data_IF_981096481156
#
_entry.id   IF_981096481156
#
_cell.length_a   1.000
_cell.length_b   1.000
_cell.length_c   1.000
_cell.angle_alpha   90.00
_cell.angle_beta   90.00
_cell.angle_gamma   90.00
#
_symmetry.space_group_name_H-M   'P 1'
#
loop_
_entity.id
_entity.type
_entity.pdbx_description
1 polymer ?
#
# COMPACT_ATOMS: atom_id res chain seq x y z
N UNK A 1 6.11 -16.02 -3.25
CA UNK A 1 5.56 -17.37 -3.29
C UNK A 1 3.88 -16.77 -2.40
N UNK A 2 2.68 -16.50 -3.72
CA UNK A 2 1.45 -16.21 -3.12
C UNK A 2 1.18 -17.87 -2.28
N UNK A 3 1.06 -17.70 -1.02
CA UNK A 3 0.28 -19.11 -0.17
C UNK A 3 -0.94 -19.45 -0.84
N UNK A 4 -1.40 -20.63 -1.45
CA UNK A 4 -2.55 -20.93 -1.85
C UNK A 4 -2.72 -21.73 -0.72
N UNK A 5 -3.91 -21.45 0.01
CA UNK A 5 -4.55 -22.80 1.20
C UNK A 5 -5.33 -23.94 0.74
N UNK A 6 -5.92 -23.34 -1.01
CA UNK A 6 -6.79 -24.25 -1.55
C UNK A 6 -6.09 -25.86 -2.89
N UNK A 7 -4.80 -25.55 -2.50
CA UNK A 7 -4.25 -26.53 -3.86
C UNK A 7 -4.26 -27.86 -3.41
N UNK A 8 -4.77 -28.40 -2.19
CA UNK A 8 -4.46 -30.01 -1.56
C UNK A 8 -6.34 -30.37 -2.14
N UNK A 9 -7.56 -29.45 -2.50
CA UNK A 9 -8.60 -29.54 -2.65
C UNK A 9 -9.32 -30.66 -4.28
N UNK A 10 -8.25 -31.09 -4.95
CA UNK A 10 -8.04 -31.67 -6.09
C UNK A 10 -7.98 -33.00 -6.53
N UNK A 11 -8.42 -33.59 -5.42
CA UNK A 11 -8.40 -34.95 -5.08
C UNK A 11 -9.60 -35.91 -4.87
N UNK A 12 -10.51 -36.17 -5.55
CA UNK A 12 -11.68 -37.34 -5.75
C UNK A 12 -13.39 -36.83 -4.45
N UNK A 13 -14.38 -37.12 -4.97
CA UNK A 13 -15.36 -36.55 -4.21
C UNK A 13 -15.66 -37.20 -3.04
N UNK A 14 -15.24 -37.35 -1.83
CA UNK A 14 -15.23 -37.65 -0.59
C UNK A 14 -16.29 -36.94 -0.03
N UNK A 15 -17.12 -37.50 0.55
CA UNK A 15 -18.91 -36.62 0.73
C UNK A 15 -18.07 -35.63 2.41
N UNK A 16 -17.91 -34.35 1.64
CA UNK A 16 -17.40 -33.85 2.45
C UNK A 16 -18.40 -33.64 3.48
N UNK A 17 -18.18 -33.29 4.92
CA UNK A 17 -18.59 -32.49 6.43
C UNK A 17 -19.41 -31.77 6.21
N UNK A 18 -19.33 -30.69 4.73
CA UNK A 18 -19.47 -29.15 5.03
C UNK A 18 -20.15 -29.15 3.30
N UNK A 19 -21.12 -28.17 3.38
CA UNK A 19 -21.48 -28.18 1.88
C UNK A 19 -20.69 -27.61 1.36
N UNK A 20 -20.61 -27.86 -0.28
CA UNK A 20 -19.87 -27.03 -1.54
C UNK A 20 -20.17 -25.90 -1.24
N UNK A 21 -21.09 -25.29 -1.06
CA UNK A 21 -21.60 -23.62 -1.07
C UNK A 21 -20.92 -22.75 -0.21
N UNK A 22 -20.99 -23.38 1.35
CA UNK A 22 -20.12 -22.89 2.30
C UNK A 22 -18.77 -22.89 2.27
N UNK A 23 -18.25 -23.94 1.51
CA UNK A 23 -16.71 -23.72 1.31
C UNK A 23 -16.12 -22.59 0.39
N UNK A 24 -17.37 -22.59 -0.60
CA UNK A 24 -17.08 -21.50 -2.04
C UNK A 24 -16.88 -20.11 -1.23
N UNK A 25 -18.11 -20.04 -0.42
CA UNK A 25 -18.13 -18.64 0.38
C UNK A 25 -17.22 -18.51 0.97
N UNK A 26 -16.90 -19.47 2.08
CA UNK A 26 -15.80 -19.06 2.50
C UNK A 26 -14.11 -18.49 1.84
N UNK A 27 -13.61 -19.59 0.61
CA UNK A 27 -13.12 -19.12 -0.15
C UNK A 27 -12.80 -17.54 -1.42
N UNK A 28 -13.94 -17.22 -1.12
CA UNK A 28 -13.87 -15.67 -1.81
C UNK A 28 -13.94 -14.50 -0.83
N UNK A 29 -14.79 -14.80 0.67
CA UNK A 29 -13.49 -13.90 1.72
C UNK A 29 -12.81 -13.93 1.78
N UNK A 30 -11.97 -15.21 2.07
CA UNK A 30 -10.15 -15.48 1.84
C UNK A 30 -9.75 -14.74 0.56
N UNK A 31 -10.30 -14.98 -0.38
CA UNK A 31 -9.79 -14.41 -1.45
C UNK A 31 -9.12 -12.64 -1.59
N UNK A 32 -10.74 -12.40 -0.99
CA UNK A 32 -10.66 -11.03 -1.00
C UNK A 32 -9.59 -10.63 0.19
N UNK A 33 -9.47 -11.11 1.38
CA UNK A 33 -8.67 -11.25 2.35
C UNK A 33 -7.14 -10.64 1.44
N UNK A 34 -7.13 -11.71 1.07
CA UNK A 34 -5.87 -12.42 0.86
C UNK A 34 -5.19 -10.86 -0.42
N UNK A 35 -6.14 -10.48 -1.43
CA UNK A 35 -6.08 -9.40 -2.32
C UNK A 35 -6.16 -8.31 -1.51
N UNK A 36 -6.75 -7.86 -0.27
CA UNK A 36 -6.83 -6.77 -0.09
C UNK A 36 -5.24 -6.75 1.21
N UNK A 37 -4.70 -7.41 1.13
CA UNK A 37 -3.12 -8.17 1.90
C UNK A 37 -2.37 -7.48 1.05
N UNK A 38 -2.00 -8.01 -0.08
CA UNK A 38 -0.87 -7.79 -1.33
C UNK A 38 -0.96 -6.43 -1.46
N UNK A 39 -2.44 -5.87 -1.66
CA UNK A 39 -2.80 -4.27 -2.10
C UNK A 39 -2.00 -3.49 -1.53
N UNK A 40 -2.32 -3.94 0.10
CA UNK A 40 -2.01 -2.88 1.35
C UNK A 40 -0.54 -2.96 1.59
N UNK A 41 -0.21 -4.04 1.12
CA UNK A 41 1.47 -4.04 1.13
C UNK A 41 2.43 -3.35 0.32
N UNK A 42 1.76 -3.24 -0.96
CA UNK A 42 2.39 -2.51 -2.25
C UNK A 42 2.13 -0.89 -2.12
N UNK A 43 0.60 -0.58 -1.38
CA UNK A 43 0.40 0.73 -1.40
C UNK A 43 2.18 1.21 -0.20
N UNK A 44 2.10 0.56 1.12
CA UNK A 44 3.34 0.82 1.84
C UNK A 44 4.25 0.87 1.07
N UNK A 45 5.11 0.15 0.57
CA UNK A 45 6.22 0.21 -0.16
C UNK A 45 6.44 1.22 -1.50
N UNK A 46 5.33 1.19 -1.89
CA UNK A 46 5.40 2.58 -3.05
C UNK A 46 5.50 3.86 -2.95
N UNK A 47 4.00 4.10 -1.59
CA UNK A 47 4.41 5.36 -0.77
C UNK A 47 5.68 5.48 0.01
N UNK A 48 6.59 4.62 0.50
CA UNK A 48 7.68 4.90 1.15
C UNK A 48 8.85 5.07 -0.02
N UNK A 49 8.63 4.11 -1.37
CA UNK A 49 9.70 4.53 -2.41
C UNK A 49 9.54 6.78 -3.13
N UNK A 50 8.04 7.00 -2.93
CA UNK A 50 8.03 8.27 -3.36
C UNK A 50 8.67 9.36 -2.26
N UNK A 51 8.53 8.49 -1.15
CA UNK A 51 8.85 9.80 0.24
C UNK A 51 10.68 10.09 -0.34
N UNK A 52 11.08 8.87 -0.46
CA UNK A 52 12.74 8.16 -0.76
C UNK A 52 13.10 9.26 -1.97
N UNK A 53 11.84 8.91 -3.07
CA UNK A 53 12.07 9.42 -4.40
C UNK A 53 12.46 11.51 -4.31
N UNK A 54 11.02 12.42 -3.36
CA UNK A 54 11.31 13.55 -3.51
C UNK A 54 12.60 13.86 -2.52
N UNK A 55 12.49 12.88 -0.97
CA UNK A 55 14.22 13.78 -0.65
C UNK A 55 15.00 13.37 -1.13
N UNK A 56 15.23 12.53 -2.29
CA UNK A 56 16.37 12.59 -3.61
C UNK A 56 16.47 13.78 -4.39
N UNK A 57 15.56 14.19 -4.61
CA UNK A 57 15.23 15.39 -5.39
C UNK A 57 15.70 16.44 -5.10
N UNK A 58 14.81 17.14 -3.72
CA UNK A 58 15.32 18.04 -2.96
C UNK A 58 16.37 18.16 -2.80
N UNK A 59 17.50 17.32 -2.06
CA UNK A 59 18.26 17.21 -2.28
C UNK A 59 19.85 17.55 -3.48
N UNK A 60 19.05 16.91 -4.31
CA UNK A 60 19.60 17.46 -5.64
C UNK A 60 19.66 18.84 -6.26
N UNK A 61 18.06 19.12 -5.78
CA UNK A 61 17.97 20.61 -6.66
C UNK A 61 18.20 21.82 -5.38
N UNK A 62 18.45 22.01 -3.91
CA UNK A 62 19.80 22.36 -3.04
C UNK A 62 20.92 22.48 -3.92
N UNK A 63 21.40 21.37 -3.94
CA UNK A 63 22.65 21.24 -4.32
C UNK A 63 23.18 21.69 -5.51
N UNK A 64 22.31 21.55 -6.66
CA UNK A 64 22.55 22.56 -8.22
C UNK A 64 22.02 24.34 -7.75
N UNK A 65 21.40 24.75 -6.61
CA UNK A 65 20.90 26.05 -6.72
C UNK A 65 22.64 26.40 -5.63
N UNK A 66 23.28 25.70 -4.88
CA UNK A 66 24.79 26.32 -4.37
C UNK A 66 25.73 26.19 -5.13
N UNK A 67 25.93 24.78 -6.48
CA UNK A 67 26.84 24.68 -7.23
C UNK A 67 26.72 26.13 -8.53
N UNK A 68 25.53 26.66 -8.71
CA UNK A 68 25.07 27.51 -9.39
C UNK A 68 25.82 29.08 -8.30
N UNK A 69 25.44 29.35 -7.47
CA UNK A 69 26.25 30.63 -6.95
C UNK A 69 27.32 30.15 -6.66
N UNK A 70 28.24 29.23 -6.74
CA UNK A 70 29.45 29.11 -6.34
C UNK A 70 30.78 29.39 -8.22
N UNK A 71 29.24 29.02 -9.18
CA UNK A 71 29.84 29.28 -10.46
C UNK A 71 29.74 30.91 -11.00
N UNK A 72 28.86 31.41 -10.36
CA UNK A 72 29.04 32.96 -10.63
C UNK A 72 29.81 33.91 -10.09
N UNK A 73 31.02 33.21 -9.43
CA UNK A 73 31.74 34.17 -8.74
C UNK A 73 32.61 35.51 -9.79
N UNK A 74 32.46 36.44 -9.58
CA UNK A 74 33.33 37.54 -9.84
C UNK A 74 31.96 38.73 -10.45
N UNK A 75 31.19 38.22 -10.93
CA UNK A 75 30.20 39.03 -11.32
C UNK A 75 28.75 39.42 -10.28
N UNK A 76 28.68 40.78 -9.76
CA UNK A 76 27.84 40.98 -8.62
C UNK A 76 26.29 40.80 -8.98
N UNK A 77 26.15 41.04 -10.31
CA UNK A 77 24.37 40.82 -10.75
C UNK A 77 24.54 39.23 -10.62
N UNK A 78 25.05 38.88 -11.49
CA UNK A 78 25.00 37.26 -11.84
C UNK A 78 25.11 36.51 -10.52
N UNK A 79 25.61 36.79 -9.60
CA UNK A 79 26.02 36.19 -8.14
C UNK A 79 24.38 36.24 -7.66
N UNK A 80 24.05 37.64 -7.00
CA UNK A 80 22.82 38.07 -6.63
C UNK A 80 21.26 37.09 -7.20
N UNK A 81 21.17 36.83 -8.66
CA UNK A 81 20.04 36.31 -9.05
C UNK A 81 20.19 34.80 -8.72
N UNK A 82 21.56 33.88 -9.10
CA UNK A 82 21.98 32.58 -8.77
C UNK A 82 21.97 32.66 -6.86
N UNK A 83 22.38 33.65 -5.96
CA UNK A 83 21.48 33.35 -4.72
C UNK A 83 20.43 33.53 -4.27
N UNK A 84 19.19 34.40 -4.82
CA UNK A 84 17.87 33.87 -4.75
C UNK A 84 17.81 32.68 -5.47
N UNK A 85 18.50 31.97 -6.44
CA UNK A 85 17.56 30.50 -6.93
C UNK A 85 18.46 29.50 -5.78
N UNK A 86 19.60 29.66 -4.99
CA UNK A 86 19.37 28.77 -4.16
C UNK A 86 19.10 28.95 -2.63
N UNK A 87 18.31 30.70 -2.69
CA UNK A 87 17.47 30.25 -1.50
C UNK A 87 16.03 29.69 -1.42
N UNK A 88 15.46 29.77 -3.13
CA UNK A 88 14.17 29.57 -3.31
C UNK A 88 14.31 28.04 -3.48
N UNK A 89 15.17 26.89 -3.27
CA UNK A 89 15.32 25.67 -3.34
C UNK A 89 15.71 25.03 -2.12
N UNK A 90 15.94 25.65 -1.49
CA UNK A 90 16.82 25.58 0.46
C UNK A 90 14.84 26.13 0.25
N UNK A 91 13.69 26.72 0.20
CA UNK A 91 12.71 26.76 0.98
C UNK A 91 11.78 25.77 0.13
N UNK A 92 12.26 25.66 -1.02
CA UNK A 92 11.50 24.21 -1.61
C UNK A 92 12.19 22.91 -0.82
N UNK A 93 12.85 22.67 -0.54
CA UNK A 93 13.35 21.80 0.35
C UNK A 93 12.43 21.40 1.68
N UNK A 94 12.10 22.63 2.39
CA UNK A 94 11.30 22.73 3.36
C UNK A 94 9.98 22.16 3.25
N UNK A 95 9.54 22.51 2.11
CA UNK A 95 8.38 22.04 2.00
C UNK A 95 7.97 20.73 1.54
N UNK A 96 9.54 20.10 0.59
CA UNK A 96 9.18 18.72 0.69
C UNK A 96 9.58 17.44 1.73
N UNK A 97 10.58 18.13 2.61
CA UNK A 97 9.96 17.44 4.18
C UNK A 97 9.23 17.36 4.95
N UNK A 98 8.71 18.36 4.68
CA UNK A 98 7.27 18.80 5.30
C UNK A 98 6.08 18.12 4.74
N UNK A 99 5.98 17.72 3.48
CA UNK A 99 5.35 16.65 2.84
C UNK A 99 5.37 15.36 2.87
N UNK A 100 6.98 15.14 3.13
CA UNK A 100 7.20 13.44 3.56
C UNK A 100 6.94 13.37 5.10
N UNK A 101 7.42 14.42 5.95
CA UNK A 101 6.29 14.17 7.20
C UNK A 101 5.15 13.86 7.18
N UNK A 102 4.41 14.84 6.60
CA UNK A 102 3.06 14.49 6.60
C UNK A 102 2.34 12.86 5.98
N UNK A 103 3.39 12.65 4.53
CA UNK A 103 3.29 11.39 3.92
C UNK A 103 3.34 10.25 4.67
N UNK A 104 4.34 10.40 5.52
CA UNK A 104 4.54 9.22 6.98
C UNK A 104 3.45 8.73 7.62
N UNK A 105 2.73 10.12 8.17
CA UNK A 105 1.85 10.08 9.29
C UNK A 105 0.59 9.88 8.66
N UNK A 106 0.03 10.37 7.27
CA UNK A 106 -0.95 10.26 6.85
C UNK A 106 -1.30 9.01 5.99
N UNK A 107 -0.56 8.25 5.36
CA UNK A 107 -0.23 6.84 4.48
C UNK A 107 0.89 5.93 4.79
N UNK A 108 2.05 5.65 4.82
CA UNK A 108 2.86 5.28 5.34
C UNK A 108 2.90 4.63 6.67
N UNK A 109 2.54 5.31 7.90
CA UNK A 109 2.44 4.42 9.35
C UNK A 109 0.89 3.91 9.39
N UNK A 110 0.05 4.42 8.81
CA UNK A 110 -1.52 3.81 8.46
C UNK A 110 -1.96 2.46 7.75
N UNK A 111 -0.91 2.20 6.80
CA UNK A 111 -0.73 1.20 6.06
C UNK A 111 -0.15 0.18 6.26
N UNK A 112 1.16 0.22 7.04
CA UNK A 112 1.85 -0.56 7.68
C UNK A 112 1.35 -0.84 9.10
N UNK A 113 0.48 -0.30 9.74
CA UNK A 113 -0.60 -1.16 11.15
C UNK A 113 -1.59 -1.62 10.65
N UNK A 114 -1.81 -1.54 9.54
CA UNK A 114 -3.46 -2.20 8.63
C UNK A 114 -2.78 -3.92 8.10
N UNK A 115 -1.67 -3.92 7.27
CA UNK A 115 -0.89 -4.83 7.34
C UNK A 115 -0.32 -5.46 8.62
N UNK A 116 -0.11 -5.25 9.87
CA UNK A 116 0.37 -6.24 11.07
C UNK A 116 -1.23 -6.78 11.48
N UNK A 117 -2.34 -6.40 10.86
CA UNK A 117 -3.81 -7.36 11.50
C UNK A 117 -4.12 -8.94 10.43
N UNK A 118 -2.92 -8.46 9.27
CA UNK A 118 -3.26 -9.44 8.21
C UNK A 118 -2.33 -11.04 8.97
N UNK A 119 -1.39 -10.94 9.66
CA UNK A 119 -0.76 -12.20 10.43
C UNK A 119 -1.77 -12.96 11.60
N UNK A 120 -2.56 -12.12 12.09
CA UNK A 120 -3.43 -12.59 13.26
C UNK A 120 -4.33 -13.38 12.45
N UNK A 121 -5.27 -12.88 11.30
CA UNK A 121 -6.30 -13.26 10.34
C UNK A 121 -6.29 -14.57 9.70
N UNK A 122 -4.95 -14.52 9.28
CA UNK A 122 -4.37 -15.64 8.39
C UNK A 122 -4.30 -16.76 9.52
N UNK A 123 -3.82 -16.68 10.76
CA UNK A 123 -3.59 -17.63 11.88
C UNK A 123 -5.17 -18.06 12.32
N UNK A 124 -6.47 -17.14 11.96
CA UNK A 124 -7.91 -17.82 12.13
C UNK A 124 -8.36 -18.86 11.21
N UNK A 125 -7.52 -18.13 10.16
CA UNK A 125 -7.94 -19.31 8.60
C UNK A 125 -7.65 -20.75 9.02
N UNK A 126 -6.29 -20.59 9.12
CA UNK A 126 -5.63 -21.91 9.47
C UNK A 126 -6.02 -22.53 10.85
N UNK A 127 -6.78 -22.39 12.04
CA UNK A 127 -7.07 -22.67 13.05
C UNK A 127 -8.35 -23.18 12.52
N UNK A 128 -9.41 -22.65 11.47
CA UNK A 128 -10.68 -23.40 11.26
C UNK A 128 -10.50 -24.16 9.76
N UNK A 129 -9.41 -23.61 9.22
CA UNK A 129 -9.09 -25.30 8.50
C UNK A 129 -8.47 -26.34 9.31
N UNK A 130 -7.87 -26.36 10.18
CA UNK A 130 -7.13 -27.59 11.39
C UNK A 130 -8.72 -28.27 11.93
N UNK A 131 -9.94 -26.94 12.69
CA UNK A 131 -10.75 -27.28 12.84
C UNK A 131 -11.96 -28.30 11.96
N UNK A 132 -11.79 -28.25 10.67
CA UNK A 132 -12.55 -28.64 9.70
C UNK A 132 -11.74 -30.26 9.29
N UNK A 133 -10.68 -30.18 9.10
CA UNK A 133 -9.97 -31.56 9.42
C UNK A 133 -10.12 -32.28 9.87
N UNK A 134 -10.36 -31.66 11.75
CA UNK A 134 -10.62 -32.93 12.71
C UNK A 134 -12.44 -32.99 12.68
N UNK A 135 -13.02 -32.43 11.98
CA UNK A 135 -14.34 -32.89 12.10
C UNK A 135 -14.49 -34.18 10.93
N UNK A 136 -14.11 -33.67 9.98
CA UNK A 136 -13.82 -34.40 8.83
C UNK A 136 -13.07 -35.98 8.99
N UNK A 137 -12.07 -35.83 10.47
CA UNK A 137 -11.84 -37.41 10.83
C UNK A 137 -12.55 -37.66 11.61
N UNK A 138 -13.42 -37.00 12.33
CA UNK A 138 -14.69 -37.94 13.90
C UNK A 138 -15.61 -38.49 12.66
N UNK A 139 -15.99 -37.29 11.96
CA UNK A 139 -17.00 -38.10 11.05
C UNK A 139 -17.14 -39.25 10.43
N UNK A 140 -15.92 -39.44 9.66
CA UNK A 140 -14.84 -40.67 9.08
C UNK A 140 -14.87 -41.95 10.07
N UNK A 141 -14.46 -41.53 11.26
CA UNK A 141 -13.85 -42.51 12.82
C UNK A 141 -15.60 -42.89 12.65
N UNK A 142 -16.75 -41.82 12.78
CA UNK A 142 -18.38 -42.45 13.38
C UNK A 142 -19.02 -43.34 12.44
N UNK A 143 -18.60 -42.89 10.88
CA UNK A 143 -19.36 -43.54 9.90
C UNK A 143 -18.62 -45.21 9.97
N UNK A 144 -17.30 -45.30 10.13
CA UNK A 144 -16.77 -46.49 9.84
C UNK A 144 -16.96 -47.37 11.42
N UNK A 145 -17.62 -46.85 12.52
CA UNK A 145 -17.50 -47.51 13.68
C UNK A 145 -19.33 -48.28 14.04
N UNK A 146 -20.16 -47.04 12.95
CA UNK A 146 -21.60 -47.11 12.82
C UNK A 146 -21.82 -48.96 11.80
N UNK A 147 -20.78 -49.14 10.69
CA UNK A 147 -20.62 -50.50 9.86
C UNK A 147 -20.65 -51.29 10.66
N UNK A 148 -19.71 -51.34 11.99
CA UNK A 148 -19.80 -52.47 12.82
C UNK A 148 -20.79 -53.05 13.47
N UNK A 149 -20.40 -54.77 13.66
CA UNK A 149 -21.64 -54.80 14.55
C UNK A 149 -21.94 -54.63 15.59
N UNK A 150 -23.14 -54.80 16.14
CA UNK A 150 -23.96 -54.05 17.49
C UNK A 150 -22.85 -54.72 18.36
N UNK A 151 -21.84 -55.24 18.94
CA UNK A 151 -21.11 -55.74 19.98
C UNK A 151 -21.72 -54.27 21.38
N UNK A 152 -21.91 -55.03 22.45
CA UNK A 152 -21.16 -54.01 23.61
C UNK A 152 -20.03 -53.34 23.44
N UNK A 153 -19.18 -53.91 23.30
CA UNK A 153 -17.53 -52.76 23.22
C UNK A 153 -17.85 -51.98 21.87
N UNK A 154 -18.30 -52.55 21.11
CA UNK A 154 -18.79 -51.43 19.42
C UNK A 154 -19.85 -50.02 19.97
N UNK A 155 -20.58 -50.45 20.78
CA UNK A 155 -21.90 -49.68 21.29
C UNK A 155 -20.98 -48.39 22.25
N UNK A 156 -20.42 -48.79 22.79
CA UNK A 156 -19.69 -47.76 23.72
C UNK A 156 -18.56 -47.09 22.69
N UNK A 157 -17.71 -47.98 21.99
CA UNK A 157 -16.71 -46.64 21.45
C UNK A 157 -17.75 -46.36 20.02
N UNK A 158 -18.59 -46.42 19.80
CA UNK A 158 -19.64 -45.61 18.88
C UNK A 158 -20.08 -44.41 19.17
N UNK A 159 -20.58 -44.33 21.14
CA UNK A 159 -20.82 -43.35 21.55
C UNK A 159 -19.83 -42.69 22.02
N UNK A 160 -18.82 -42.75 22.57
CA UNK A 160 -17.19 -41.95 22.57
C UNK A 160 -16.97 -41.36 21.01
N UNK A 161 -17.00 -42.16 19.99
CA UNK A 161 -17.02 -41.60 18.89
C UNK A 161 -18.49 -40.09 18.36
N UNK A 162 -19.20 -40.59 18.87
CA UNK A 162 -20.52 -39.37 18.72
C UNK A 162 -20.26 -38.34 19.44
N UNK A 163 -19.85 -38.08 20.86
CA UNK A 163 -19.24 -37.02 20.99
C UNK A 163 -18.06 -36.34 21.08
N UNK A 164 -17.18 -37.33 20.45
CA UNK A 164 -15.95 -36.47 19.88
C UNK A 164 -16.38 -35.46 18.48
N UNK A 165 -16.97 -36.28 17.71
CA UNK A 165 -17.59 -35.55 16.70
C UNK A 165 -18.97 -34.50 16.96
N UNK A 166 -19.57 -34.44 18.13
CA UNK A 166 -20.05 -33.13 18.20
C UNK A 166 -19.12 -31.86 18.66
N UNK A 167 -18.34 -32.39 19.39
CA UNK A 167 -17.65 -31.48 19.87
C UNK A 167 -16.40 -30.56 18.74
N UNK A 168 -16.05 -32.06 17.94
CA UNK A 168 -15.35 -31.20 16.48
C UNK A 168 -16.12 -30.51 16.11
N UNK A 169 -17.22 -30.68 15.39
CA UNK A 169 -18.31 -29.90 15.10
C UNK A 169 -18.72 -29.00 15.36
N UNK A 170 -18.72 -28.67 16.77
CA UNK A 170 -18.80 -27.07 17.76
C UNK A 170 -17.71 -26.49 17.31
N UNK A 171 -16.67 -26.79 17.37
CA UNK A 171 -15.53 -26.08 17.21
C UNK A 171 -14.76 -25.22 16.14
N UNK A 172 -15.21 -26.23 15.27
CA UNK A 172 -15.15 -25.92 13.56
C UNK A 172 -16.71 -24.76 13.36
N UNK A 173 -17.95 -25.31 13.88
CA UNK A 173 -18.88 -24.38 13.84
C UNK A 173 -18.89 -22.57 14.05
N UNK A 174 -18.03 -22.72 15.29
CA UNK A 174 -17.80 -21.45 16.12
C UNK A 174 -16.66 -21.22 15.35
N UNK A 175 -15.99 -21.32 15.13
CA UNK A 175 -14.43 -20.90 13.94
C UNK A 175 -14.98 -20.08 12.55
N UNK A 176 -16.12 -21.22 12.00
CA UNK A 176 -16.13 -21.06 10.95
C UNK A 176 -17.18 -19.55 10.93
N UNK A 177 -18.13 -19.68 11.92
CA UNK A 177 -19.54 -18.47 12.18
C UNK A 177 -18.48 -17.26 12.33
N UNK A 178 -17.82 -17.30 13.38
CA UNK A 178 -16.97 -16.20 13.65
C UNK A 178 -16.39 -15.53 12.61
N UNK A 179 -15.15 -16.05 11.49
CA UNK A 179 -14.77 -16.03 10.43
C UNK A 179 -15.66 -15.21 9.35
N UNK A 180 -16.56 -16.05 9.44
CA UNK A 180 -17.89 -15.54 8.01
C UNK A 180 -18.29 -14.09 8.62
N UNK A 181 -18.35 -13.90 10.11
CA UNK A 181 -18.90 -12.23 10.27
C UNK A 181 -17.86 -11.64 10.34
N UNK A 182 -16.48 -11.55 10.45
CA UNK A 182 -15.33 -10.75 10.81
C UNK A 182 -14.34 -10.43 9.63
N UNK A 183 -14.58 -11.21 8.70
CA UNK A 183 -13.62 -11.02 7.65
C UNK A 183 -14.53 -10.23 6.44
N UNK A 184 -15.84 -10.19 6.35
CA UNK A 184 -16.89 -9.21 5.55
C UNK A 184 -16.79 -7.39 6.10
N UNK A 185 -16.72 -7.94 7.27
CA UNK A 185 -16.51 -6.25 8.32
C UNK A 185 -15.42 -6.14 8.10
N UNK A 186 -14.04 -6.58 8.15
CA UNK A 186 -13.08 -5.92 8.03
C UNK A 186 -12.55 -5.32 6.37
N UNK A 187 -13.36 -6.00 5.93
CA UNK A 187 -13.01 -5.59 4.57
C UNK A 187 -14.14 -4.40 4.37
N UNK A 188 -15.15 -4.46 4.33
CA UNK A 188 -16.06 -3.05 4.69
C UNK A 188 -15.20 -1.89 5.09
N UNK A 189 -14.56 -2.06 6.37
CA UNK A 189 -13.97 -1.01 7.56
C UNK A 189 -13.14 -0.55 6.66
N UNK A 190 -12.60 -1.29 5.74
CA UNK A 190 -11.24 -0.50 5.06
C UNK A 190 -11.59 0.84 4.23
N UNK A 191 -12.98 1.40 4.26
CA UNK A 191 -13.27 2.41 3.16
C UNK A 191 -13.21 3.36 4.04
N UNK A 192 -13.70 3.54 5.87
CA UNK A 192 -13.40 4.06 6.61
C UNK A 192 -12.11 4.60 7.22
N UNK A 193 -11.47 3.61 6.71
CA UNK A 193 -10.19 3.49 7.71
C UNK A 193 -8.58 3.98 6.50
N UNK A 194 -9.08 4.17 4.96
CA UNK A 194 -8.56 4.61 3.76
C UNK A 194 -8.60 5.79 3.56
N UNK A 195 -10.15 6.33 3.64
CA UNK A 195 -10.41 7.79 2.85
C UNK A 195 -9.58 8.90 3.73
N UNK A 196 -9.73 8.44 5.26
CA UNK A 196 -9.12 9.81 5.80
C UNK A 196 -7.31 10.20 5.27
N UNK A 197 -6.96 8.72 5.22
CA UNK A 197 -5.53 8.44 5.09
C UNK A 197 -5.42 9.33 3.71
N UNK A 198 -6.27 9.13 2.84
CA UNK A 198 -6.18 9.70 1.50
C UNK A 198 -5.94 11.18 1.43
N UNK A 199 -7.33 11.62 1.90
CA UNK A 199 -7.45 13.18 2.09
C UNK A 199 -6.69 13.94 2.84
N UNK A 200 -5.86 13.20 3.35
CA UNK A 200 -4.87 13.87 4.43
C UNK A 200 -3.31 13.90 3.19
N UNK A 201 -3.29 13.26 2.36
CA UNK A 201 -2.30 12.83 1.50
C UNK A 201 -2.44 14.09 0.55
N UNK A 202 -3.71 13.55 0.03
CA UNK A 202 -4.00 15.31 -0.83
C UNK A 202 -3.97 16.34 -0.42
N UNK A 203 -4.44 16.82 0.59
CA UNK A 203 -4.33 18.11 1.12
C UNK A 203 -2.78 18.37 1.46
N UNK A 204 -2.09 17.85 1.88
CA UNK A 204 -0.43 17.86 1.63
C UNK A 204 0.13 18.24 0.78
N UNK A 205 -0.31 17.08 -0.22
CA UNK A 205 0.35 17.52 -1.70
C UNK A 205 -0.14 18.91 -2.71
N UNK A 206 -0.90 19.48 -2.58
CA UNK A 206 -2.14 20.35 -2.62
C UNK A 206 -1.35 21.49 -1.82
N UNK A 207 -0.83 21.08 -0.78
CA UNK A 207 -0.08 22.33 0.07
C UNK A 207 1.38 22.24 -0.57
N UNK A 208 1.84 21.55 -0.41
CA UNK A 208 3.33 21.46 -1.12
C UNK A 208 3.03 22.35 -2.18
N UNK A 209 2.41 21.67 -3.36
CA UNK A 209 2.17 22.84 -5.01
C UNK A 209 2.01 23.86 -4.68
N UNK A 210 0.86 24.30 -4.34
CA UNK A 210 0.71 25.78 -4.21
C UNK A 210 2.04 26.95 -3.42
N UNK A 211 2.57 25.82 -2.18
CA UNK A 211 3.48 27.03 -1.72
C UNK A 211 4.86 26.61 -2.97
N UNK A 212 5.16 25.46 -3.61
CA UNK A 212 6.47 25.38 -4.45
C UNK A 212 5.78 26.33 -5.80
N UNK A 213 4.39 26.42 -5.89
CA UNK A 213 4.23 27.73 -6.99
C UNK A 213 4.74 28.57 -6.56
N UNK A 214 3.77 29.19 -5.78
CA UNK A 214 4.28 30.77 -4.68
C UNK A 214 5.42 31.08 -5.17
N UNK A 215 6.63 30.64 -4.40
CA UNK A 215 7.58 30.52 -4.39
C UNK A 215 8.65 30.37 -5.54
N UNK A 216 8.06 29.65 -6.80
CA UNK A 216 8.48 30.18 -8.22
C UNK A 216 8.49 30.79 -8.80
N UNK A 217 7.22 31.87 -8.63
CA UNK A 217 6.32 33.00 -9.46
C UNK A 217 7.20 34.15 -8.37
N UNK A 218 7.59 33.95 -7.26
CA UNK A 218 8.36 35.07 -6.48
C UNK A 218 9.80 35.19 -7.10
N UNK A 219 10.47 33.89 -7.49
CA UNK A 219 11.66 34.42 -8.07
C UNK A 219 12.17 34.47 -9.40
N UNK A 220 10.91 33.93 -10.50
CA UNK A 220 10.66 34.58 -11.79
C UNK A 220 10.59 35.55 -12.07
N UNK A 221 9.86 36.69 -10.59
CA UNK A 221 9.54 37.92 -10.61
C UNK A 221 10.53 39.12 -10.46
N UNK A 222 11.42 38.48 -9.36
CA UNK A 222 12.55 38.53 -8.90
C UNK A 222 14.00 38.44 -10.01
N UNK A 223 13.61 37.97 -11.32
CA UNK A 223 14.50 37.85 -12.16
C UNK A 223 14.09 38.35 -13.35
N UNK A 224 12.82 38.84 -13.40
CA UNK A 224 12.33 39.59 -14.26
C UNK A 224 11.70 38.61 -15.83
N UNK A 225 11.76 37.68 -14.99
CA UNK A 225 10.66 36.56 -16.04
C UNK A 225 9.13 36.90 -16.16
N UNK A 226 8.96 36.69 -17.27
CA UNK A 226 7.31 36.59 -17.67
C UNK A 226 6.55 35.80 -16.20
N UNK A 227 5.50 36.33 -15.75
CA UNK A 227 5.61 34.56 -14.67
C UNK A 227 4.19 34.47 -14.98
N UNK A 228 3.29 35.31 -15.98
CA UNK A 228 2.43 34.17 -16.49
C UNK A 228 2.48 32.98 -17.74
N UNK A 229 1.79 31.98 -17.33
CA UNK A 229 1.98 30.89 -17.93
C UNK A 229 1.48 31.13 -19.43
N UNK A 230 1.74 31.01 -20.48
CA UNK A 230 1.99 30.89 -21.80
C UNK A 230 0.90 29.99 -21.84
N UNK A 231 -0.26 30.49 -22.98
CA UNK A 231 -1.04 29.11 -23.22
C UNK A 231 -0.24 27.94 -23.74
N UNK A 232 -0.47 26.44 -23.25
CA UNK A 232 0.43 24.91 -23.72
C UNK A 232 1.32 25.52 -24.95
N UNK A 233 0.85 25.56 -26.27
CA UNK A 233 1.13 26.32 -27.43
C UNK A 233 2.54 27.16 -27.53
N UNK A 234 2.56 28.18 -26.52
CA UNK A 234 3.03 29.35 -26.66
C UNK A 234 4.29 28.91 -25.96
N UNK A 235 3.68 28.69 -24.56
CA UNK A 235 5.34 28.13 -23.37
C UNK A 235 6.64 27.61 -24.46
N UNK A 236 5.72 25.96 -25.30
CA UNK A 236 6.72 25.24 -26.34
C UNK A 236 7.50 26.03 -26.84
N UNK A 237 7.26 27.04 -27.44
CA UNK A 237 7.62 27.54 -28.57
C UNK A 237 8.72 28.68 -28.02
N UNK A 238 8.59 29.40 -27.16
CA UNK A 238 9.36 30.08 -25.86
C UNK A 238 10.64 29.26 -25.62
N UNK A 239 10.19 28.35 -25.29
CA UNK A 239 11.58 27.09 -24.57
C UNK A 239 12.25 26.59 -25.54
N UNK A 240 11.76 26.48 -26.90
CA UNK A 240 12.53 26.36 -28.33
C UNK A 240 13.61 26.86 -28.34
N UNK A 241 13.12 28.27 -28.12
CA UNK A 241 13.55 29.62 -28.94
C UNK A 241 14.84 29.99 -27.25
N UNK A 242 14.19 29.94 -26.56
CA UNK A 242 15.32 29.97 -25.43
C UNK A 242 16.94 28.63 -24.85
N UNK A 243 16.06 27.59 -25.73
CA UNK A 243 17.43 27.04 -25.49
C UNK A 243 17.90 26.86 -27.16
N UNK A 244 17.18 27.38 -28.22
CA UNK A 244 18.11 27.98 -29.23
C UNK A 244 19.42 29.01 -29.38
N UNK A 245 18.63 29.82 -28.26
CA UNK A 245 19.92 31.17 -28.19
C UNK A 245 21.15 30.42 -27.13
N UNK A 246 20.18 29.75 -26.39
CA UNK A 246 21.82 28.92 -25.37
C UNK A 246 22.76 28.38 -26.48
N UNK A 247 21.72 27.20 -27.35
CA UNK A 247 22.88 26.85 -28.71
C UNK A 247 23.80 27.94 -29.27
N UNK A 248 23.10 28.95 -29.32
CA UNK A 248 23.86 29.70 -30.04
C UNK A 248 24.70 30.94 -30.12
N UNK A 249 25.16 30.33 -28.38
CA UNK A 249 26.14 31.12 -27.84
C UNK A 249 27.75 30.19 -27.65
N UNK A 250 28.24 30.41 -28.88
CA UNK A 250 29.88 30.42 -28.87
C UNK A 250 30.50 31.06 -28.33
N UNK A 251 30.92 30.20 -27.33
CA UNK A 251 32.74 30.44 -26.51
C UNK A 251 33.18 30.42 -27.25
N UNK A 252 33.73 31.26 -28.03
CA UNK A 252 35.02 31.62 -28.76
C UNK A 252 36.04 32.05 -28.12
N UNK A 253 37.12 31.17 -27.47
CA UNK A 253 38.26 31.80 -26.79
C UNK A 253 39.11 33.09 -27.86
N UNK A 254 38.69 34.05 -27.84
CA UNK A 254 40.20 34.97 -28.58
C UNK A 254 41.54 34.86 -28.14
N UNK A 255 41.88 34.28 -29.35
CA UNK A 255 43.41 34.04 -29.19
C UNK A 255 44.56 35.10 -29.12
#
# INVERSE_FOLDING_TARGET
>A
MSWNPFNRLSASPKRTVISKTVEKDFERECTKLAQLDESTKKLYKDMRKCTEAVTALSKCEVKLGQDLVSTCQGEDMLRNEAEAVGATTAKLEGFSQELNTNSQKAVIEPMKRFTNIFPQANSAIRKREHSLQEYSRQQLKVEKLQEKERTGPNIVKLEQGKKALSAAKEDFEVQNSSLMEEMPQFYDGRIDYFQPCFEALLRSQVAYHSNAYKVLCELASDLGADTEPPPDLQYNADLQKQLFDMKALSIVLED
#
